data_IF_029807488245
#
_entry.id   IF_029807488245
#
_cell.length_a   1.000
_cell.length_b   1.000
_cell.length_c   1.000
_cell.angle_alpha   90.00
_cell.angle_beta   90.00
_cell.angle_gamma   90.00
#
_symmetry.space_group_name_H-M   'P 1'
#
loop_
_entity.id
_entity.type
_entity.pdbx_description
1 polymer ?
#
# COMPACT_ATOMS: atom_id res chain seq x y z
N UNK A 1 55.29 14.73 -14.46
CA UNK A 1 54.57 13.76 -14.03
C UNK A 1 54.27 14.19 -12.21
N UNK A 2 52.83 14.40 -12.49
CA UNK A 2 51.95 14.59 -11.46
C UNK A 2 50.52 13.12 -11.71
N UNK A 3 50.84 11.98 -10.53
CA UNK A 3 50.03 11.46 -10.44
C UNK A 3 49.47 11.69 -9.45
N UNK A 4 47.80 12.35 -9.20
CA UNK A 4 47.47 12.11 -8.02
C UNK A 4 45.71 12.36 -8.24
N UNK A 5 44.58 11.34 -7.78
CA UNK A 5 44.39 10.20 -7.30
C UNK A 5 43.05 9.54 -7.98
N UNK A 6 43.49 8.35 -7.76
CA UNK A 6 42.70 7.06 -8.64
C UNK A 6 41.18 7.32 -7.48
N UNK A 7 39.74 6.69 -7.92
CA UNK A 7 38.82 6.33 -7.03
C UNK A 7 38.44 7.04 -6.06
N UNK A 8 37.23 7.65 -6.81
CA UNK A 8 36.14 7.59 -5.94
C UNK A 8 35.67 6.32 -6.09
N UNK A 9 35.62 5.40 -4.93
CA UNK A 9 34.69 4.32 -4.06
C UNK A 9 33.23 4.21 -4.43
N UNK A 10 33.36 3.31 -5.64
CA UNK A 10 32.09 3.15 -5.97
C UNK A 10 31.22 1.90 -4.83
N UNK A 11 30.65 2.42 -3.98
CA UNK A 11 30.47 2.04 -2.95
C UNK A 11 29.40 1.37 -3.60
N UNK A 12 28.73 -0.17 -3.17
CA UNK A 12 27.91 -0.98 -4.17
C UNK A 12 26.89 -0.45 -3.41
N UNK A 13 26.15 -0.61 -4.97
CA UNK A 13 24.08 -0.52 -4.26
C UNK A 13 23.83 -1.23 -2.83
N UNK A 14 24.06 -1.54 -2.06
CA UNK A 14 23.07 -2.46 -1.22
C UNK A 14 21.61 -1.92 -0.90
N UNK A 15 20.97 -2.85 -0.90
CA UNK A 15 19.60 -2.99 -0.83
C UNK A 15 18.66 -3.58 0.50
N UNK A 16 17.99 -3.41 1.48
CA UNK A 16 17.20 -4.07 2.25
C UNK A 16 16.00 -3.66 2.63
N UNK A 17 15.39 -5.15 2.97
CA UNK A 17 13.51 -4.58 3.25
C UNK A 17 13.94 -4.11 4.82
N UNK A 18 12.35 -3.20 4.79
CA UNK A 18 12.22 -2.63 6.20
C UNK A 18 10.83 -2.37 6.04
N UNK A 19 10.26 -2.53 7.35
CA UNK A 19 8.82 -1.84 7.88
C UNK A 19 8.96 -0.05 8.26
N UNK A 20 8.53 0.49 7.45
CA UNK A 20 8.59 1.75 8.37
C UNK A 20 6.85 1.99 8.95
N UNK A 21 6.82 2.69 9.52
CA UNK A 21 5.82 3.10 10.60
C UNK A 21 4.42 4.16 9.58
N UNK A 22 3.60 4.32 9.74
CA UNK A 22 2.83 5.04 9.06
C UNK A 22 3.12 6.59 8.68
N UNK A 23 3.84 6.89 9.75
CA UNK A 23 4.59 8.22 9.52
C UNK A 23 5.22 8.55 8.22
N UNK A 24 6.13 7.21 7.89
CA UNK A 24 7.31 7.21 6.79
C UNK A 24 6.12 6.36 5.44
N UNK A 25 4.74 6.93 5.44
CA UNK A 25 3.82 6.30 3.91
C UNK A 25 4.00 7.42 3.26
N UNK A 26 4.36 8.63 3.60
CA UNK A 26 3.97 9.45 2.32
C UNK A 26 5.53 9.90 1.91
N UNK A 27 6.63 9.61 2.75
CA UNK A 27 8.10 9.36 2.24
C UNK A 27 8.09 8.30 1.04
N UNK A 28 7.36 6.83 1.51
CA UNK A 28 7.22 5.95 0.64
C UNK A 28 6.45 6.03 -0.76
N UNK A 29 5.96 6.81 -0.21
CA UNK A 29 4.94 6.94 -1.70
C UNK A 29 5.92 8.19 -2.93
N UNK A 30 6.32 9.05 -2.00
CA UNK A 30 6.79 9.94 -3.17
C UNK A 30 7.54 9.49 -3.79
N UNK A 31 7.13 10.09 -5.39
CA UNK A 31 7.93 9.92 -6.73
C UNK A 31 9.69 10.18 -6.13
N UNK A 32 9.64 11.32 -6.03
CA UNK A 32 11.21 11.38 -5.80
C UNK A 32 12.36 11.11 -4.00
N UNK A 33 11.36 10.10 -3.84
CA UNK A 33 12.27 8.80 -2.99
C UNK A 33 12.77 7.86 -3.93
N UNK A 34 12.09 7.41 -5.11
CA UNK A 34 12.36 6.32 -5.84
C UNK A 34 13.72 6.43 -6.31
N UNK A 35 14.18 5.20 -6.72
CA UNK A 35 15.75 5.23 -7.05
C UNK A 35 15.63 5.74 -8.41
N UNK A 36 14.38 5.32 -9.34
CA UNK A 36 14.46 5.14 -10.46
C UNK A 36 12.86 6.35 -10.90
N UNK A 37 12.50 6.74 -11.76
CA UNK A 37 11.17 7.61 -11.87
C UNK A 37 10.78 6.68 -13.35
N UNK A 38 9.75 6.51 -12.95
CA UNK A 38 8.45 6.07 -14.06
C UNK A 38 8.68 4.87 -14.52
N UNK A 39 9.63 3.65 -13.39
CA UNK A 39 9.98 2.01 -13.75
C UNK A 39 9.15 1.66 -13.66
N UNK A 40 8.83 0.34 -13.85
CA UNK A 40 7.98 -0.34 -13.55
C UNK A 40 6.57 0.02 -12.59
N UNK A 41 6.15 -0.92 -12.24
CA UNK A 41 5.05 -0.74 -11.88
C UNK A 41 4.82 0.72 -10.43
N UNK A 42 5.73 0.59 -9.60
CA UNK A 42 6.26 1.35 -8.90
C UNK A 42 5.86 2.83 -9.36
N UNK A 43 6.94 3.01 -10.94
CA UNK A 43 6.82 4.67 -11.26
C UNK A 43 5.90 4.60 -11.98
N UNK A 44 4.49 4.11 -12.35
CA UNK A 44 3.18 3.98 -12.74
C UNK A 44 2.17 4.08 -11.93
N UNK A 45 2.34 3.92 -10.94
CA UNK A 45 1.71 4.29 -9.63
C UNK A 45 0.89 5.50 -9.72
N UNK A 46 -0.06 5.77 -9.80
CA UNK A 46 -1.10 7.23 -9.58
C UNK A 46 -0.80 7.82 -8.42
N UNK A 47 -0.69 6.95 -7.62
CA UNK A 47 -0.07 7.92 -5.96
C UNK A 47 0.90 8.22 -5.60
N UNK A 48 1.79 8.50 -6.29
CA UNK A 48 3.21 9.13 -6.28
C UNK A 48 3.62 10.23 -6.11
N UNK A 49 2.41 10.53 -7.04
CA UNK A 49 2.53 12.01 -7.02
C UNK A 49 2.20 13.04 -5.67
N UNK A 50 2.46 14.39 -6.13
CA UNK A 50 3.08 15.28 -4.77
C UNK A 50 1.68 15.59 -4.03
N UNK A 51 0.86 15.68 -5.65
CA UNK A 51 -0.64 16.06 -5.36
C UNK A 51 -1.60 14.98 -4.36
N UNK A 52 -1.25 13.74 -4.75
CA UNK A 52 -1.95 12.49 -3.81
C UNK A 52 -1.88 12.72 -2.41
N UNK A 53 -0.35 13.60 -2.00
CA UNK A 53 -0.40 13.01 -0.33
C UNK A 53 -1.24 13.97 0.31
N UNK A 54 -2.00 14.36 0.20
CA UNK A 54 -3.47 14.83 1.10
C UNK A 54 -4.23 13.17 1.50
N UNK A 55 -4.04 12.43 0.55
CA UNK A 55 -5.14 11.38 0.15
C UNK A 55 -4.52 9.76 1.45
N UNK A 56 -3.09 10.21 1.30
CA UNK A 56 -2.03 9.50 1.94
C UNK A 56 -2.35 9.59 4.14
N UNK A 57 -3.12 11.10 3.95
CA UNK A 57 -3.30 10.84 5.61
C UNK A 57 -4.34 9.79 6.05
N UNK A 58 -4.60 9.40 4.98
CA UNK A 58 -6.28 8.26 5.68
C UNK A 58 -4.90 7.20 6.28
N UNK A 59 -4.21 6.45 5.25
CA UNK A 59 -2.84 5.39 5.62
C UNK A 59 -2.44 6.06 7.59
N UNK A 60 -2.28 7.24 7.53
CA UNK A 60 -1.80 7.02 8.80
C UNK A 60 -2.39 7.16 9.81
N UNK A 61 -3.64 7.85 9.33
CA UNK A 61 -4.43 7.67 10.51
C UNK A 61 -5.23 6.59 10.87
N UNK A 62 -5.30 5.53 10.15
CA UNK A 62 -5.21 3.81 10.12
C UNK A 62 -4.27 3.43 10.64
N UNK A 63 -3.26 3.93 11.11
CA UNK A 63 -1.90 3.23 11.22
C UNK A 63 -1.30 2.15 10.71
N UNK A 64 -1.75 2.43 9.49
CA UNK A 64 -1.19 1.13 8.13
C UNK A 64 0.51 1.46 8.11
N UNK A 65 1.09 1.04 8.12
CA UNK A 65 2.00 0.50 7.98
C UNK A 65 2.42 0.25 6.35
N UNK A 66 4.08 0.25 5.87
CA UNK A 66 4.66 0.21 4.86
C UNK A 66 6.17 -0.40 4.96
N UNK A 67 5.96 -1.56 4.39
CA UNK A 67 7.18 -2.08 3.69
C UNK A 67 7.64 -1.81 2.34
N UNK A 68 9.35 -1.47 2.59
CA UNK A 68 9.40 -0.57 1.53
C UNK A 68 10.54 -1.63 1.09
N UNK A 69 11.44 -1.79 -0.25
CA UNK A 69 13.30 -2.17 -0.30
C UNK A 69 13.17 -0.92 -0.55
N UNK A 70 14.67 -0.58 0.64
CA UNK A 70 15.42 0.66 0.26
C UNK A 70 17.07 0.33 0.43
N UNK A 71 17.59 1.11 -0.62
CA UNK A 71 19.35 1.37 -0.69
C UNK A 71 19.88 1.53 0.63
N UNK A 72 21.09 2.22 0.41
CA UNK A 72 21.72 2.84 1.20
C UNK A 72 21.92 4.48 1.08
N UNK A 73 21.22 5.17 -0.07
CA UNK A 73 21.09 6.40 -0.55
C UNK A 73 20.15 6.93 -0.11
N UNK A 74 19.40 5.97 0.77
CA UNK A 74 17.44 6.55 1.04
C UNK A 74 17.23 6.57 -0.50
N UNK A 75 16.46 5.53 -1.31
CA UNK A 75 15.90 5.72 -2.38
C UNK A 75 15.22 4.08 -2.38
N UNK A 76 14.11 4.44 -2.62
CA UNK A 76 12.76 3.09 -2.93
C UNK A 76 13.01 2.10 -4.30
N UNK A 77 13.11 1.23 -4.10
CA UNK A 77 13.26 0.39 -5.20
C UNK A 77 11.70 -0.35 -5.30
N UNK A 78 10.71 -0.84 -4.05
CA UNK A 78 9.75 -1.37 -4.12
C UNK A 78 8.87 -0.71 -3.04
N UNK A 79 7.66 -1.21 -2.93
CA UNK A 79 7.07 -0.78 -1.56
C UNK A 79 5.24 -2.03 -1.51
N UNK A 80 4.88 -2.02 -0.43
CA UNK A 80 3.81 -2.33 -0.43
C UNK A 80 3.27 -2.01 1.05
N UNK A 81 1.77 -1.53 1.56
CA UNK A 81 1.05 -1.66 2.37
C UNK A 81 1.06 -2.89 3.34
N UNK A 82 1.26 -2.57 4.63
CA UNK A 82 0.93 -3.67 5.38
C UNK A 82 0.12 -3.27 6.73
N UNK A 83 -1.26 -4.02 6.58
CA UNK A 83 -1.72 -3.70 6.78
C UNK A 83 -2.45 -4.75 8.50
N UNK A 84 -2.30 -4.42 9.77
CA UNK A 84 -2.69 -4.99 11.13
C UNK A 84 -4.19 -5.27 11.18
N UNK A 85 -5.01 -6.33 11.98
CA UNK A 85 -5.91 -6.73 12.15
C UNK A 85 -7.24 -6.80 11.11
N UNK A 86 -7.00 -7.15 10.17
CA UNK A 86 -7.52 -7.29 8.57
C UNK A 86 -8.32 -8.81 9.27
N UNK A 87 -9.85 -8.20 9.38
CA UNK A 87 -10.99 -9.21 9.12
C UNK A 87 -10.45 -10.23 8.13
N UNK A 88 -11.40 -11.25 8.34
CA UNK A 88 -12.31 -12.08 6.94
C UNK A 88 -13.59 -12.46 7.19
N UNK A 89 -14.45 -12.71 6.18
CA UNK A 89 -16.25 -13.17 6.65
C UNK A 89 -15.72 -14.68 6.91
N UNK A 90 -14.69 -15.60 6.47
CA UNK A 90 -14.48 -17.12 6.50
C UNK A 90 -13.68 -17.30 7.77
N UNK A 91 -12.85 -16.19 8.27
CA UNK A 91 -11.63 -16.64 8.68
C UNK A 91 -11.71 -16.40 10.50
N UNK A 92 -11.51 -17.07 11.61
CA UNK A 92 -12.00 -16.28 12.82
C UNK A 92 -11.07 -15.67 13.27
N UNK A 93 -9.80 -15.82 12.99
CA UNK A 93 -9.26 -14.63 13.78
C UNK A 93 -8.34 -13.51 12.85
N UNK A 94 -8.47 -12.89 13.35
CA UNK A 94 -7.88 -11.54 12.62
C UNK A 94 -6.29 -11.91 12.14
N UNK A 95 -5.51 -11.07 10.89
CA UNK A 95 -4.38 -11.46 10.70
C UNK A 95 -3.63 -10.25 10.01
N UNK A 96 -2.31 -10.40 9.75
CA UNK A 96 -1.57 -9.11 9.55
C UNK A 96 -1.44 -9.06 7.41
N UNK A 97 -2.11 -8.38 6.83
CA UNK A 97 -1.88 -8.56 5.06
C UNK A 97 -0.96 -7.37 4.90
N UNK A 98 -0.14 -8.51 3.77
CA UNK A 98 0.61 -7.72 2.95
C UNK A 98 0.04 -7.20 1.72
N UNK A 99 -0.19 -6.36 1.06
CA UNK A 99 -1.32 -5.21 0.18
C UNK A 99 -0.39 -5.53 -1.30
N UNK A 100 -0.61 -5.57 -2.00
CA UNK A 100 -0.16 -5.38 -3.49
C UNK A 100 1.10 -4.87 -3.41
N UNK A 101 2.34 -5.86 -4.18
CA UNK A 101 3.58 -4.53 -4.40
C UNK A 101 3.62 -4.35 -5.51
N UNK A 102 4.26 -3.07 -5.00
CA UNK A 102 4.69 -1.98 -6.22
C UNK A 102 6.66 -2.11 -6.24
N UNK A 103 6.67 -2.42 -7.20
CA UNK A 103 8.71 -2.79 -7.49
C UNK A 103 8.51 -2.24 -8.68
N UNK A 104 9.92 -1.20 -8.88
CA UNK A 104 10.09 -1.08 -10.18
C UNK A 104 11.29 -2.42 -10.98
N UNK A 105 11.29 -3.32 -10.35
CA UNK A 105 11.78 -4.81 -11.08
C UNK A 105 11.32 -5.79 -10.32
N UNK A 106 10.42 -6.66 -10.89
CA UNK A 106 10.27 -8.18 -10.25
C UNK A 106 10.88 -8.45 -9.87
N UNK A 107 12.81 -8.78 -9.71
CA UNK A 107 13.88 -8.93 -8.90
C UNK A 107 13.43 -9.01 -7.59
N UNK A 108 12.49 -7.93 -7.34
CA UNK A 108 12.42 -7.57 -5.36
C UNK A 108 11.33 -8.17 -5.14
N UNK A 109 10.24 -8.60 -5.51
CA UNK A 109 9.22 -9.49 -5.23
C UNK A 109 9.31 -10.78 -4.50
N UNK A 110 10.53 -11.39 -4.54
CA UNK A 110 10.95 -12.86 -3.63
C UNK A 110 11.07 -11.99 -2.19
N UNK A 111 11.52 -10.82 -2.26
CA UNK A 111 11.91 -10.01 -0.45
C UNK A 111 10.26 -9.83 0.13
N UNK A 112 9.70 -9.58 -0.62
CA UNK A 112 8.19 -9.29 0.10
C UNK A 112 7.54 -10.47 0.39
N UNK A 113 7.50 -11.35 -0.61
CA UNK A 113 7.27 -12.67 -0.32
C UNK A 113 7.63 -13.97 0.55
N UNK A 114 8.69 -13.90 0.56
CA UNK A 114 9.39 -14.62 2.22
C UNK A 114 9.03 -14.33 3.01
N UNK A 115 9.58 -12.81 3.31
CA UNK A 115 8.80 -11.95 4.14
C UNK A 115 7.59 -12.12 4.95
N UNK A 116 6.70 -11.79 3.89
CA UNK A 116 5.26 -12.24 3.89
C UNK A 116 5.27 -14.14 4.49
N UNK A 117 5.73 -14.56 4.04
CA UNK A 117 5.67 -16.11 4.37
C UNK A 117 6.43 -16.68 5.79
N UNK A 118 7.61 -16.28 6.39
CA UNK A 118 8.25 -16.17 6.91
C UNK A 118 7.42 -15.64 8.29
N UNK A 119 6.80 -14.62 8.12
CA UNK A 119 6.22 -14.05 9.44
C UNK A 119 4.62 -14.33 9.00
N UNK A 120 4.34 -15.30 8.63
CA UNK A 120 2.97 -15.88 8.21
C UNK A 120 1.51 -14.68 8.00
N UNK A 121 2.30 -13.93 7.20
CA UNK A 121 1.41 -12.88 7.14
C UNK A 121 0.32 -13.31 5.08
N UNK A 122 -0.67 -12.86 5.36
CA UNK A 122 -1.77 -12.97 4.25
C UNK A 122 -1.41 -12.30 2.80
N UNK A 123 -0.95 -12.30 1.57
CA UNK A 123 -1.13 -12.14 0.62
C UNK A 123 -1.98 -12.28 -0.57
N UNK A 124 -2.30 -11.79 -1.37
CA UNK A 124 -2.72 -12.44 -2.78
C UNK A 124 -2.04 -11.78 -3.78
N UNK A 125 -2.12 -12.83 -5.46
CA UNK A 125 -0.83 -12.63 -6.03
C UNK A 125 -1.44 -11.94 -7.09
N UNK A 126 -3.00 -11.49 -7.17
CA UNK A 126 -3.32 -10.67 -7.74
C UNK A 126 -4.33 -9.68 -6.74
N UNK A 127 -4.93 -8.40 -7.30
CA UNK A 127 -5.68 -7.48 -7.07
C UNK A 127 -7.09 -7.66 -6.41
N UNK A 128 -7.19 -8.78 -6.95
CA UNK A 128 -8.87 -9.57 -6.37
C UNK A 128 -8.39 -10.58 -4.96
N UNK A 129 -8.46 -9.88 -3.96
CA UNK A 129 -9.13 -10.51 -2.65
C UNK A 129 -10.26 -11.65 -3.37
N UNK A 130 -9.76 -12.90 -3.39
CA UNK A 130 -10.50 -14.10 -3.83
C UNK A 130 -12.41 -13.44 -4.24
N UNK A 131 -12.87 -12.60 -4.95
CA UNK A 131 -13.96 -12.97 -5.37
C UNK A 131 -14.77 -14.00 -5.80
N UNK A 132 -13.87 -15.23 -6.12
CA UNK A 132 -14.03 -16.38 -6.39
C UNK A 132 -15.11 -17.51 -5.15
N UNK A 133 -14.91 -17.36 -4.13
CA UNK A 133 -15.33 -18.17 -2.64
C UNK A 133 -16.20 -16.78 -1.91
N UNK A 134 -16.64 -15.93 -2.22
CA UNK A 134 -17.22 -14.52 -1.05
C UNK A 134 -16.40 -14.68 -0.04
N UNK A 135 -15.02 -14.80 0.04
CA UNK A 135 -14.15 -14.46 0.99
C UNK A 135 -13.81 -13.24 1.04
N UNK A 136 -14.21 -12.10 1.71
CA UNK A 136 -13.81 -10.69 2.02
C UNK A 136 -12.90 -10.63 2.88
N UNK A 137 -12.28 -9.46 3.08
CA UNK A 137 -10.93 -8.89 3.28
C UNK A 137 -11.80 -7.34 4.40
N UNK A 138 -11.87 -7.50 5.60
CA UNK A 138 -12.67 -6.40 6.04
C UNK A 138 -11.60 -5.49 7.11
N UNK A 139 -11.36 -3.91 7.24
CA UNK A 139 -11.07 -3.48 8.17
C UNK A 139 -11.65 -2.49 8.96
N UNK A 140 -11.52 -2.15 9.94
CA UNK A 140 -12.23 -0.74 10.95
C UNK A 140 -11.26 -0.07 10.70
N UNK A 141 -11.75 1.42 10.13
CA UNK A 141 -11.38 2.72 9.68
C UNK A 141 -11.86 4.04 10.06
N UNK A 142 -10.95 4.89 10.49
CA UNK A 142 -11.99 6.52 10.88
C UNK A 142 -11.29 7.20 9.66
N UNK A 143 -12.57 7.40 8.74
CA UNK A 143 -12.41 8.30 7.62
C UNK A 143 -13.27 9.21 8.36
N UNK A 144 -13.79 9.93 9.39
CA UNK A 144 -14.39 10.70 10.19
C UNK A 144 -13.08 12.40 9.75
N UNK A 145 -13.64 13.04 9.42
CA UNK A 145 -12.92 14.65 8.90
C UNK A 145 -11.95 14.92 7.72
N UNK A 146 -12.03 13.29 6.84
CA UNK A 146 -10.89 13.14 5.54
C UNK A 146 -11.19 13.51 4.31
N UNK A 147 -11.32 14.67 3.59
CA UNK A 147 -11.98 14.87 2.48
C UNK A 147 -10.69 14.49 1.50
N UNK A 148 -10.01 13.78 1.29
CA UNK A 148 -9.52 13.20 0.42
C UNK A 148 -8.53 11.65 0.79
N UNK A 149 -9.51 10.40 -0.15
CA UNK A 149 -9.34 9.11 -0.22
C UNK A 149 -8.44 8.39 -1.19
N UNK A 150 -7.11 7.75 -0.55
CA UNK A 150 -6.14 7.32 -1.79
C UNK A 150 -7.40 5.61 -2.79
N UNK A 151 -6.45 6.09 -3.87
CA UNK A 151 -6.88 5.07 -4.44
C UNK A 151 -6.27 3.74 -4.00
N UNK A 152 -6.88 2.45 -4.18
CA UNK A 152 -6.62 1.11 -3.45
C UNK A 152 -6.84 0.43 -4.32
N UNK A 153 -5.83 -0.80 -4.17
CA UNK A 153 -5.78 -2.02 -5.21
C UNK A 153 -6.41 -2.88 -4.45
N UNK A 154 -6.08 -3.33 -2.96
CA UNK A 154 -7.32 -4.17 -2.22
C UNK A 154 -8.80 -4.15 -2.11
N UNK A 155 -8.63 -3.31 -0.91
CA UNK A 155 -9.69 -3.12 0.17
C UNK A 155 -9.90 -1.37 -0.46
N UNK A 156 -11.01 -1.68 -1.59
CA UNK A 156 -11.76 -0.63 -2.66
C UNK A 156 -13.20 -0.65 -2.01
N UNK A 157 -14.09 -1.26 -1.07
CA UNK A 157 -15.75 -0.54 -0.66
C UNK A 157 -15.24 0.60 0.38
N UNK A 158 -15.52 1.08 0.64
CA UNK A 158 -15.78 2.17 1.14
C UNK A 158 -16.90 2.37 1.84
N UNK A 159 -17.62 1.50 3.34
CA UNK A 159 -19.01 1.96 3.99
C UNK A 159 -18.92 2.74 5.04
N UNK A 160 -19.01 3.67 4.56
CA UNK A 160 -18.64 5.16 5.43
C UNK A 160 -19.28 4.89 6.99
N UNK A 161 -20.75 5.03 6.71
CA UNK A 161 -21.72 4.85 7.54
C UNK A 161 -21.28 4.37 9.05
N UNK A 162 -20.17 3.01 8.24
CA UNK A 162 -19.58 1.77 9.59
C UNK A 162 -18.38 2.06 9.91
N UNK A 163 -17.88 2.58 8.81
CA UNK A 163 -16.10 3.06 9.60
C UNK A 163 -15.72 1.34 8.87
N UNK A 164 -16.32 1.26 7.65
CA UNK A 164 -15.91 -0.23 7.31
C UNK A 164 -15.42 0.17 5.99
N UNK A 165 -14.18 -0.53 5.88
CA UNK A 165 -13.65 -0.24 4.25
C UNK A 165 -13.37 -2.28 3.85
N UNK A 166 -13.95 -3.31 2.78
CA UNK A 166 -13.88 -3.81 2.28
C UNK A 166 -13.17 -4.08 1.48
N UNK A 167 -12.37 -5.33 0.41
CA UNK A 167 -12.35 -6.42 -0.63
C UNK A 167 -13.42 -6.27 -1.53
N UNK A 168 -14.53 -6.22 -1.09
CA UNK A 168 -15.25 -7.08 -1.62
C UNK A 168 -17.21 -6.48 -1.60
N UNK A 169 -18.03 -6.59 -2.03
CA UNK A 169 -19.53 -6.57 -1.92
C UNK A 169 -20.40 -7.49 -2.22
N UNK A 170 -20.78 -7.96 -0.99
CA UNK A 170 -21.80 -8.93 -1.09
C UNK A 170 -22.75 -9.45 0.31
N UNK A 171 -23.38 -10.14 0.20
CA UNK A 171 -25.01 -10.09 1.25
C UNK A 171 -23.78 -10.50 2.84
N UNK A 172 -22.51 -11.07 2.75
CA UNK A 172 -21.97 -11.68 3.40
C UNK A 172 -21.05 -11.01 4.25
N UNK A 173 -21.27 -9.27 3.71
CA UNK A 173 -21.12 -7.95 4.31
C UNK A 173 -21.80 -7.70 5.43
N UNK A 174 -23.28 -8.61 5.11
CA UNK A 174 -24.29 -7.53 6.39
C UNK A 174 -24.81 -6.39 6.12
N UNK A 175 -24.61 -5.53 5.16
CA UNK A 175 -24.93 -4.09 4.66
C UNK A 175 -25.41 -4.14 3.31
N UNK A 176 -26.27 -3.04 3.18
CA UNK A 176 -27.18 -2.62 2.23
C UNK A 176 -26.15 -2.14 0.86
N UNK A 177 -25.98 -3.22 -0.11
CA UNK A 177 -25.04 -2.87 -0.86
C UNK A 177 -24.66 -1.70 -2.00
N UNK A 178 -25.97 -0.68 -1.32
CA UNK A 178 -26.49 0.63 -1.72
C UNK A 178 -25.94 1.69 -1.55
N UNK A 179 -24.88 1.63 -0.33
CA UNK A 179 -24.47 3.06 0.41
C UNK A 179 -22.94 2.86 0.42
N UNK A 180 -21.84 2.01 -0.29
CA UNK A 180 -20.71 2.18 -0.08
C UNK A 180 -19.70 3.19 -1.28
N UNK A 181 -18.59 3.43 -1.04
CA UNK A 181 -17.85 3.92 -1.94
C UNK A 181 -16.60 3.32 -2.27
N UNK A 182 -16.94 3.03 -3.77
CA UNK A 182 -15.40 2.54 -4.27
C UNK A 182 -14.01 3.39 -4.71
N UNK A 183 -13.17 2.84 -4.38
CA UNK A 183 -12.08 4.02 -4.07
C UNK A 183 -10.91 2.97 -5.20
N UNK A 184 -11.47 3.69 -6.18
CA UNK A 184 -10.11 2.92 -7.66
C UNK A 184 -9.70 4.31 -8.63
N UNK A 185 -8.72 4.18 -9.49
CA UNK A 185 -8.46 5.28 -10.18
C UNK A 185 -9.49 5.80 -11.45
N UNK A 186 -10.18 5.09 -11.48
CA UNK A 186 -11.23 5.41 -12.38
C UNK A 186 -12.19 6.09 -11.96
N UNK A 187 -12.35 5.88 -10.35
CA UNK A 187 -13.43 6.67 -9.73
C UNK A 187 -13.11 8.53 -9.15
N UNK A 188 -13.43 9.42 -9.07
CA UNK A 188 -13.35 10.64 -8.61
C UNK A 188 -12.99 10.63 -7.04
N UNK A 189 -12.32 9.76 -6.77
CA UNK A 189 -11.29 9.15 -5.35
C UNK A 189 -10.81 11.09 -5.20
N UNK A 190 -11.20 11.67 -4.51
CA UNK A 190 -10.98 13.27 -4.64
C UNK A 190 -12.32 14.16 -4.09
N UNK A 191 -11.63 14.60 -2.87
CA UNK A 191 -12.35 16.04 -2.11
C UNK A 191 -13.43 15.45 -1.58
N UNK A 192 -14.26 14.28 -0.77
CA UNK A 192 -15.56 14.98 -0.26
C UNK A 192 -15.45 15.73 0.65
N UNK A 193 -15.82 17.12 0.60
CA UNK A 193 -16.14 18.29 1.93
C UNK A 193 -17.11 17.67 2.94
N UNK A 194 -17.53 16.75 2.74
CA UNK A 194 -18.95 16.57 4.18
C UNK A 194 -18.30 15.25 4.60
N UNK A 195 -17.29 14.66 4.68
CA UNK A 195 -16.83 13.29 5.08
C UNK A 195 -16.16 14.07 6.47
#
# INVERSE_FOLDING_TARGET
MVTVNKEKENESLTCKIKILPPSKIRYAYLQSSYFAKNVGNLGKSCMRHKEMQRALNFYVKNNVKIVVVIDNNNKIHARALLWDNVRSTNLKKPFTYLDRVYTRSDAFLPLFYNLAEESKWKRYPTTAVNAMNENYYKEDINAIGMCHLPFMDTFRYLYLKDNLLTSGTGLNINKNPISYTTLNQHTNCGYYPSL
#
